data_IF_329856325536
#
_entry.id   IF_329856325536
#
_cell.length_a   1.000
_cell.length_b   1.000
_cell.length_c   1.000
_cell.angle_alpha   90.00
_cell.angle_beta   90.00
_cell.angle_gamma   90.00
#
_symmetry.space_group_name_H-M   'P 1'
#
loop_
_entity.id
_entity.type
_entity.pdbx_description
1 polymer ?
#
# COMPACT_ATOMS: atom_id res chain seq x y z
N UNK A 1 16.15 -12.52 -31.08
CA UNK A 1 15.25 -12.57 -30.00
C UNK A 1 16.09 -11.89 -29.12
N UNK A 2 15.81 -10.92 -28.35
CA UNK A 2 16.12 -10.31 -27.08
C UNK A 2 15.34 -10.09 -25.70
N UNK A 3 15.31 -11.18 -24.87
CA UNK A 3 14.80 -11.00 -23.52
C UNK A 3 15.60 -9.65 -23.26
N UNK A 4 14.81 -8.45 -23.26
CA UNK A 4 15.04 -7.72 -22.20
C UNK A 4 14.14 -8.11 -20.81
N UNK A 5 15.15 -8.52 -19.69
CA UNK A 5 15.03 -8.48 -18.59
C UNK A 5 14.75 -6.93 -18.41
N UNK A 6 13.31 -7.36 -17.86
CA UNK A 6 12.39 -6.66 -17.62
C UNK A 6 12.58 -5.99 -16.16
N UNK A 7 13.33 -4.81 -16.08
CA UNK A 7 13.89 -4.31 -14.15
C UNK A 7 12.56 -4.68 -13.46
N UNK A 8 12.96 -5.55 -12.27
CA UNK A 8 11.94 -5.55 -11.17
C UNK A 8 11.58 -3.74 -10.91
N UNK A 9 10.06 -4.22 -10.04
CA UNK A 9 9.34 -2.95 -10.20
C UNK A 9 9.64 -1.83 -9.10
N UNK A 10 11.17 -1.39 -9.06
CA UNK A 10 11.63 -0.13 -8.43
C UNK A 10 10.55 0.99 -7.58
N UNK A 11 9.55 1.26 -8.56
CA UNK A 11 8.25 1.85 -8.44
C UNK A 11 7.57 1.37 -7.16
N UNK A 12 7.66 0.00 -6.64
CA UNK A 12 6.95 -0.50 -5.52
C UNK A 12 7.52 -0.30 -4.22
N UNK A 13 9.06 0.18 -4.17
CA UNK A 13 9.88 -0.14 -2.72
C UNK A 13 9.23 0.94 -1.90
N UNK A 14 8.97 2.29 -2.31
CA UNK A 14 8.61 3.42 -1.59
C UNK A 14 7.33 2.40 -0.51
N UNK A 15 6.08 1.84 -1.65
CA UNK A 15 4.81 1.85 -0.83
C UNK A 15 5.25 0.86 -0.20
N UNK A 16 6.24 -0.25 -0.06
CA UNK A 16 6.27 -1.91 0.52
C UNK A 16 7.10 -1.22 2.14
N UNK A 17 8.04 -0.52 1.55
CA UNK A 17 8.96 0.73 3.03
C UNK A 17 7.93 1.13 3.86
N UNK A 18 6.50 2.14 3.39
CA UNK A 18 5.94 2.72 4.09
C UNK A 18 5.64 1.76 4.72
N UNK A 19 5.09 0.70 4.53
CA UNK A 19 3.47 -0.74 5.13
C UNK A 19 4.40 -1.00 6.11
N UNK A 20 5.85 -1.73 5.32
CA UNK A 20 7.22 -1.80 6.76
C UNK A 20 6.79 -1.28 7.93
N UNK A 21 6.96 0.17 7.72
CA UNK A 21 7.19 0.83 8.79
C UNK A 21 6.00 0.84 9.87
N UNK A 22 4.57 0.87 8.89
CA UNK A 22 3.20 1.02 9.61
C UNK A 22 2.91 -0.49 10.44
N UNK A 23 3.68 -1.39 9.90
CA UNK A 23 3.27 -2.61 10.14
C UNK A 23 3.99 -3.09 11.26
N UNK A 24 5.18 -3.00 11.74
CA UNK A 24 6.57 -2.55 12.58
C UNK A 24 6.03 -1.94 13.66
N UNK A 25 4.95 -0.97 13.23
CA UNK A 25 4.83 0.02 14.62
C UNK A 25 5.79 1.18 14.72
N UNK A 26 6.69 1.17 13.48
CA UNK A 26 7.69 2.31 13.68
C UNK A 26 7.16 4.05 13.96
N UNK A 27 5.58 3.51 12.74
CA UNK A 27 4.79 5.31 12.35
C UNK A 27 3.18 4.53 12.86
N UNK A 28 2.48 5.35 13.50
CA UNK A 28 0.85 5.47 13.48
C UNK A 28 0.10 5.36 12.57
N UNK A 29 -0.88 5.38 12.18
CA UNK A 29 -1.90 5.23 11.50
C UNK A 29 -2.10 6.58 10.69
N UNK A 30 -1.84 7.96 11.87
CA UNK A 30 -2.30 9.53 11.14
C UNK A 30 -1.08 9.78 10.13
N UNK A 31 0.21 9.11 10.72
CA UNK A 31 1.69 9.38 10.03
C UNK A 31 1.58 8.03 8.63
N UNK A 32 1.07 6.93 8.92
CA UNK A 32 0.65 6.43 7.74
C UNK A 32 0.52 6.66 6.69
N UNK A 33 -1.03 7.10 6.83
CA UNK A 33 -2.06 8.26 5.41
C UNK A 33 -1.53 9.45 5.33
N UNK A 34 -0.77 9.89 5.96
CA UNK A 34 -0.25 11.07 5.29
C UNK A 34 0.86 11.28 4.39
N UNK A 35 1.80 10.15 4.88
CA UNK A 35 2.75 9.56 4.21
C UNK A 35 2.14 8.74 2.70
N UNK A 36 1.34 7.87 2.95
CA UNK A 36 0.51 7.18 1.80
C UNK A 36 0.03 8.40 0.84
N UNK A 37 -0.49 9.39 1.09
CA UNK A 37 -1.49 9.89 0.36
C UNK A 37 -1.19 10.85 -0.38
N UNK A 38 0.64 11.69 0.22
CA UNK A 38 1.52 11.82 -0.77
C UNK A 38 2.00 10.81 -1.83
N UNK A 39 2.05 10.08 -1.48
CA UNK A 39 3.08 9.10 -2.26
C UNK A 39 1.88 8.56 -3.13
N UNK A 40 0.48 8.28 -3.11
CA UNK A 40 -0.10 7.98 -4.56
C UNK A 40 -0.45 9.77 -5.13
N UNK A 41 -0.27 10.21 -4.40
CA UNK A 41 -0.84 11.79 -5.14
C UNK A 41 0.26 12.06 -6.26
N UNK A 42 1.56 12.07 -5.76
CA UNK A 42 2.66 12.17 -6.59
C UNK A 42 3.25 10.93 -7.20
N UNK A 43 2.22 10.09 -7.39
CA UNK A 43 2.71 8.83 -8.00
C UNK A 43 2.39 9.25 -9.30
N UNK A 44 2.77 9.62 -10.12
CA UNK A 44 3.01 9.39 -11.64
C UNK A 44 3.19 8.29 -12.59
N UNK A 45 3.23 7.29 -12.18
CA UNK A 45 3.32 5.48 -12.35
C UNK A 45 1.91 5.40 -12.85
N UNK A 46 1.58 5.04 -13.97
CA UNK A 46 0.97 3.88 -14.33
C UNK A 46 1.24 2.97 -13.91
N UNK A 47 0.72 2.21 -12.96
CA UNK A 47 0.91 0.95 -12.20
C UNK A 47 -0.83 -0.05 -12.82
N UNK A 48 -0.06 -0.93 -13.34
CA UNK A 48 -0.69 -1.94 -14.23
C UNK A 48 -2.01 -2.64 -13.34
N UNK A 49 -2.93 -3.24 -13.56
CA UNK A 49 -4.30 -3.60 -12.77
C UNK A 49 -3.66 -4.47 -11.18
N UNK A 50 -2.76 -4.92 -10.96
CA UNK A 50 -2.41 -6.43 -10.14
C UNK A 50 -2.01 -5.01 -9.34
N UNK A 51 -0.97 -4.24 -9.44
CA UNK A 51 -0.68 -3.36 -8.59
C UNK A 51 -1.32 -1.70 -8.07
N UNK A 52 -2.29 -1.12 -9.24
CA UNK A 52 -3.17 -0.35 -8.43
C UNK A 52 -4.33 -0.91 -8.04
N UNK A 53 -4.75 -2.36 -8.43
CA UNK A 53 -5.58 -2.98 -6.98
C UNK A 53 -4.75 -3.35 -5.58
N UNK A 54 -3.89 -3.64 -5.54
CA UNK A 54 -3.13 -3.29 -4.35
C UNK A 54 -2.76 -2.06 -3.31
N UNK A 55 -2.70 -1.53 -3.95
CA UNK A 55 -2.92 0.19 -3.93
C UNK A 55 -4.02 1.03 -3.68
N UNK A 56 -4.95 0.78 -4.18
CA UNK A 56 -6.65 1.30 -4.24
C UNK A 56 -6.94 0.24 -2.95
N UNK A 57 -7.12 -0.54 -3.30
CA UNK A 57 -7.51 -1.62 -1.95
C UNK A 57 -7.22 -0.91 -0.37
N UNK A 58 -5.95 -0.67 -0.31
CA UNK A 58 -5.15 -0.18 0.93
C UNK A 58 -5.97 1.24 1.08
N UNK A 59 -5.98 2.14 0.01
CA UNK A 59 -6.65 3.42 0.40
C UNK A 59 -7.62 3.08 1.17
N UNK A 60 -8.37 2.16 0.32
CA UNK A 60 -10.34 2.03 1.02
C UNK A 60 -10.48 1.52 2.28
N UNK A 61 -8.88 0.75 2.75
CA UNK A 61 -8.98 0.68 4.26
C UNK A 61 -8.69 1.73 5.34
N UNK A 62 -7.43 2.54 4.25
CA UNK A 62 -7.59 3.68 4.62
C UNK A 62 -8.29 4.63 5.55
N UNK A 63 -8.86 4.93 4.16
CA UNK A 63 -10.35 5.78 4.76
C UNK A 63 -11.61 5.66 5.10
N UNK A 64 -11.65 4.04 5.69
CA UNK A 64 -12.60 3.64 6.62
C UNK A 64 -11.98 3.47 7.98
N UNK A 65 -10.54 3.84 8.32
CA UNK A 65 -10.33 3.59 9.70
C UNK A 65 -10.55 5.52 9.81
N UNK A 66 -10.22 6.55 8.91
CA UNK A 66 -10.19 7.69 9.46
C UNK A 66 -11.87 8.12 9.71
N UNK A 67 -12.73 7.42 8.41
CA UNK A 67 -14.10 7.86 8.45
C UNK A 67 -14.81 7.44 9.92
N UNK A 68 -14.34 6.70 10.68
CA UNK A 68 -14.96 6.44 12.16
C UNK A 68 -14.93 7.61 13.06
N UNK A 69 -16.22 8.20 13.63
CA UNK A 69 -16.44 9.24 14.35
C UNK A 69 -16.21 8.88 15.84
N UNK A 70 -15.60 9.27 17.11
CA UNK A 70 -15.91 8.76 18.37
C UNK A 70 -15.89 7.65 18.48
N UNK A 71 -14.97 6.53 18.35
CA UNK A 71 -14.37 5.42 18.70
C UNK A 71 -13.71 5.67 20.30
N UNK A 72 -13.90 4.77 21.08
CA UNK A 72 -13.05 4.37 22.67
C UNK A 72 -11.81 3.94 21.82
N UNK A 73 -10.75 4.64 23.23
CA UNK A 73 -9.38 4.06 22.51
C UNK A 73 -9.51 3.07 22.61
N UNK A 74 -10.18 1.30 22.77
CA UNK A 74 -9.80 0.58 22.91
C UNK A 74 -10.09 0.52 21.33
N UNK A 75 -11.54 0.86 20.96
CA UNK A 75 -11.81 0.39 19.49
C UNK A 75 -10.90 0.64 18.27
N UNK A 76 -10.26 2.07 18.78
CA UNK A 76 -9.03 2.41 17.79
C UNK A 76 -8.32 1.62 17.58
N UNK A 77 -7.58 1.21 19.08
CA UNK A 77 -6.62 0.18 18.79
C UNK A 77 -6.99 -0.81 18.09
N UNK A 78 -7.95 -1.69 18.07
CA UNK A 78 -8.51 -2.17 17.65
C UNK A 78 -8.53 -1.99 15.66
N UNK A 79 -8.90 -1.13 15.38
CA UNK A 79 -9.43 -0.52 14.15
C UNK A 79 -7.77 -0.22 13.34
N UNK A 80 -7.22 0.04 14.47
CA UNK A 80 -5.60 0.25 14.00
C UNK A 80 -5.15 -1.14 13.27
N UNK A 81 -4.91 -2.26 14.71
CA UNK A 81 -4.66 -3.25 14.77
C UNK A 81 -5.18 -4.23 13.24
N UNK A 82 -6.37 -3.94 13.08
CA UNK A 82 -6.98 -4.56 11.93
C UNK A 82 -6.43 -3.58 10.56
N UNK A 83 -6.49 -2.64 10.28
CA UNK A 83 -5.41 -1.64 9.27
C UNK A 83 -4.11 -2.25 8.93
N UNK A 84 -3.33 -2.59 10.61
CA UNK A 84 -2.40 -2.76 10.26
C UNK A 84 -2.13 -4.42 9.31
N UNK A 85 -3.00 -5.04 9.75
CA UNK A 85 -3.56 -6.94 9.23
C UNK A 85 -3.79 -6.45 7.81
N UNK A 86 -4.67 -5.55 7.23
CA UNK A 86 -4.66 -5.14 5.39
C UNK A 86 -3.48 -4.73 5.11
N UNK A 87 -2.89 -3.84 5.82
CA UNK A 87 -1.52 -3.04 5.33
C UNK A 87 -0.55 -4.24 5.07
N UNK A 88 -0.33 -4.84 5.89
CA UNK A 88 0.19 -6.69 5.62
C UNK A 88 0.14 -7.13 4.23
N UNK A 89 -1.02 -7.26 4.39
CA UNK A 89 -1.92 -8.15 3.10
C UNK A 89 -1.42 -7.04 1.71
N UNK A 90 -1.72 -6.16 1.55
CA UNK A 90 -1.53 -5.60 0.47
C UNK A 90 0.33 -5.61 0.58
N UNK A 91 1.16 -5.21 1.63
CA UNK A 91 2.68 -5.15 1.27
C UNK A 91 2.73 -6.49 0.81
N UNK A 92 2.24 -7.64 1.24
CA UNK A 92 3.03 -8.98 0.36
C UNK A 92 2.77 -9.38 -1.04
N UNK A 93 1.52 -8.40 -1.29
CA UNK A 93 0.95 -8.58 -2.84
C UNK A 93 1.61 -8.13 -3.35
N UNK A 94 1.79 -6.55 -3.22
CA UNK A 94 3.16 -5.57 -3.39
C UNK A 94 4.77 -6.38 -3.50
N UNK A 95 5.10 -6.61 -2.80
CA UNK A 95 6.49 -8.16 -2.84
C UNK A 95 6.66 -9.00 -4.08
N UNK A 96 5.43 -9.23 -4.38
CA UNK A 96 5.11 -10.45 -5.03
C UNK A 96 5.31 -9.71 -6.24
N UNK A 97 4.71 -8.63 -6.99
CA UNK A 97 4.17 -7.83 -8.33
C UNK A 97 5.20 -7.10 -8.20
N UNK A 98 6.73 -6.68 -7.11
CA UNK A 98 8.09 -6.52 -7.22
C UNK A 98 8.64 -7.01 -8.01
N UNK A 99 8.98 -8.48 -7.56
CA UNK A 99 9.55 -9.58 -8.72
C UNK A 99 9.02 -9.90 -10.18
N UNK A 100 8.22 -9.32 -10.18
CA UNK A 100 7.36 -9.48 -11.79
C UNK A 100 7.45 -8.43 -12.26
N UNK A 101 8.02 -8.81 -13.58
CA UNK A 101 7.52 -7.67 -14.65
C UNK A 101 6.39 -7.06 -14.77
N UNK A 102 6.38 -5.32 -15.11
CA UNK A 102 5.58 -4.70 -14.43
C UNK A 102 4.23 -5.36 -16.32
N UNK A 103 3.54 -5.69 -16.18
CA UNK A 103 2.25 -5.86 -16.75
C UNK A 103 1.31 -4.34 -16.74
N UNK A 104 1.37 -3.86 -17.60
CA UNK A 104 0.28 -2.82 -18.22
C UNK A 104 -0.72 -3.53 -19.09
N UNK A 105 -1.83 -3.97 -18.11
CA UNK A 105 -2.98 -4.61 -18.71
C UNK A 105 -3.94 -3.03 -19.25
N UNK A 106 -3.89 -3.44 -20.94
CA UNK A 106 -4.33 -2.37 -21.59
C UNK A 106 -5.57 -2.81 -22.13
N UNK A 107 -6.18 -3.03 -21.38
CA UNK A 107 -8.24 -3.15 -21.58
C UNK A 107 -9.02 -1.53 -21.80
#
# INVERSE_FOLDING_TARGET
MSTRDRPARRDLVGYVELIDRFVGREIDAGLFEAEYLRMVKDDEVMHGDPAFGAIDELFFHVDEYFVLPDASADDRARAEEALRARARAAGEKLRVLRTQPRNLDVS
#
